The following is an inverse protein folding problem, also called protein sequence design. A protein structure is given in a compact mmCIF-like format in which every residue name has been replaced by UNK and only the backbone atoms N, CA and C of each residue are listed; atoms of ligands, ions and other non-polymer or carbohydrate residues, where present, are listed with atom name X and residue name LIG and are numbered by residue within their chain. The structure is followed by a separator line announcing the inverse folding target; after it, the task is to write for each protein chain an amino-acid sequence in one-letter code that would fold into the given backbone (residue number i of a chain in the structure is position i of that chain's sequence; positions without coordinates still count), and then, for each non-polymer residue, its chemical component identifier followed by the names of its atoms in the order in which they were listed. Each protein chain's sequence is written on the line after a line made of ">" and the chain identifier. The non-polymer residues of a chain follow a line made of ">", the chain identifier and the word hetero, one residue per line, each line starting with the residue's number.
data_IF_369245539492
#
_entry.id   IF_369245539492
#
_cell.length_a   1.000
_cell.length_b   1.000
_cell.length_c   1.000
_cell.angle_alpha   90.00
_cell.angle_beta   90.00
_cell.angle_gamma   90.00
#
_symmetry.space_group_name_H-M   'P 1'
#
loop_
_entity.id
_entity.type
_entity.pdbx_description
1 polymer ?
#
# COMPACT_ATOMS: atom_id res chain seq x y z
N UNK A 1 -40.82 -37.82 -10.95
CA UNK A 1 -40.64 -36.58 -10.53
C UNK A 1 -41.46 -35.62 -11.64
N UNK A 2 -42.54 -34.76 -11.15
CA UNK A 2 -43.65 -34.45 -11.97
C UNK A 2 -42.70 -33.46 -12.81
N UNK A 3 -43.48 -33.09 -14.15
CA UNK A 3 -42.76 -32.03 -14.78
C UNK A 3 -42.95 -30.90 -14.45
N UNK A 4 -43.40 -29.89 -13.18
CA UNK A 4 -43.81 -28.69 -12.89
C UNK A 4 -42.69 -28.94 -11.63
N UNK A 5 -42.00 -29.78 -10.74
CA UNK A 5 -41.13 -30.08 -10.00
C UNK A 5 -39.78 -29.47 -10.52
N UNK A 6 -39.50 -30.52 -12.10
CA UNK A 6 -38.45 -30.34 -12.23
C UNK A 6 -37.92 -28.75 -12.94
N UNK A 7 -39.53 -27.95 -13.25
CA UNK A 7 -39.24 -27.26 -13.81
C UNK A 7 -38.90 -25.60 -13.06
N UNK A 8 -39.44 -26.34 -11.43
CA UNK A 8 -39.31 -25.32 -10.27
C UNK A 8 -38.01 -25.33 -10.46
N UNK A 9 -37.05 -26.43 -10.13
CA UNK A 9 -35.70 -26.78 -9.80
C UNK A 9 -34.74 -25.83 -10.68
N UNK A 10 -34.69 -26.21 -12.51
CA UNK A 10 -34.31 -25.55 -13.20
C UNK A 10 -34.44 -23.72 -12.91
N UNK A 11 -35.30 -23.67 -12.81
CA UNK A 11 -35.57 -21.74 -12.86
C UNK A 11 -35.26 -21.09 -11.34
N UNK A 12 -35.08 -22.11 -10.42
CA UNK A 12 -33.73 -22.16 -9.03
C UNK A 12 -33.28 -21.71 -8.98
N UNK A 13 -32.24 -22.87 -10.24
CA UNK A 13 -30.65 -23.13 -10.32
C UNK A 13 -30.19 -21.81 -11.26
N UNK A 14 -31.32 -21.57 -12.32
CA UNK A 14 -31.19 -20.19 -13.28
C UNK A 14 -31.14 -19.19 -12.52
N UNK A 15 -31.90 -18.95 -11.65
CA UNK A 15 -32.02 -17.43 -10.93
C UNK A 15 -30.56 -17.70 -10.03
N UNK A 16 -30.67 -18.35 -9.39
CA UNK A 16 -29.68 -18.81 -8.55
C UNK A 16 -28.38 -18.02 -9.16
N UNK A 17 -27.65 -18.78 -10.31
CA UNK A 17 -26.47 -18.55 -11.48
C UNK A 17 -26.75 -17.34 -12.03
N UNK A 18 -28.10 -16.74 -12.23
CA UNK A 18 -27.93 -15.18 -12.26
C UNK A 18 -27.80 -14.51 -11.12
N UNK A 19 -28.18 -14.77 -9.88
CA UNK A 19 -28.26 -13.91 -8.85
C UNK A 19 -26.61 -13.93 -8.81
N UNK A 20 -25.70 -14.84 -9.20
CA UNK A 20 -24.72 -15.06 -8.76
C UNK A 20 -23.84 -14.28 -9.49
N UNK A 21 -24.24 -13.63 -10.80
CA UNK A 21 -23.29 -13.33 -11.68
C UNK A 21 -23.98 -11.30 -11.61
N UNK A 22 -24.90 -10.97 -11.02
CA UNK A 22 -25.45 -9.67 -10.94
C UNK A 22 -25.03 -9.28 -9.80
N UNK A 23 -24.80 -10.28 -8.58
CA UNK A 23 -23.59 -9.44 -7.58
C UNK A 23 -22.38 -9.63 -8.02
N UNK A 24 -22.17 -10.20 -9.03
CA UNK A 24 -20.36 -9.72 -9.43
C UNK A 24 -20.16 -8.26 -9.80
N UNK A 25 -21.19 -7.82 -10.32
CA UNK A 25 -21.55 -6.76 -11.21
C UNK A 25 -22.34 -5.33 -10.48
N UNK A 26 -23.60 -5.23 -11.36
CA UNK A 26 -24.66 -4.72 -10.52
C UNK A 26 -24.88 -4.33 -9.21
N UNK A 27 -25.06 -5.66 -8.43
CA UNK A 27 -24.73 -5.58 -6.48
C UNK A 27 -23.99 -5.90 -6.15
N UNK A 28 -23.07 -5.89 -6.19
CA UNK A 28 -21.47 -5.98 -5.93
C UNK A 28 -21.08 -4.74 -4.97
N UNK A 29 -21.12 -3.72 -5.42
CA UNK A 29 -20.73 -2.76 -4.17
C UNK A 29 -21.99 -2.42 -3.11
N UNK A 30 -23.10 -2.36 -3.76
CA UNK A 30 -24.26 -2.84 -2.19
C UNK A 30 -24.39 -3.93 -1.96
N UNK A 31 -23.72 -4.84 -1.83
CA UNK A 31 -23.62 -6.14 -0.92
C UNK A 31 -22.29 -5.96 -0.03
N UNK A 32 -21.27 -5.37 -0.97
CA UNK A 32 -19.59 -5.90 -0.29
C UNK A 32 -19.92 -4.75 0.86
N UNK A 33 -20.18 -3.61 0.46
CA UNK A 33 -20.67 -2.35 1.41
C UNK A 33 -20.86 -2.67 2.56
N UNK A 34 -22.44 -3.62 2.85
CA UNK A 34 -23.08 -3.85 3.91
C UNK A 34 -22.20 -4.87 4.52
N UNK A 35 -21.50 -5.50 3.83
CA UNK A 35 -20.72 -7.25 4.38
C UNK A 35 -19.49 -5.66 5.45
N UNK A 36 -19.15 -5.08 4.63
CA UNK A 36 -18.13 -5.02 5.22
C UNK A 36 -18.27 -3.90 6.81
N UNK A 37 -19.37 -3.49 6.90
CA UNK A 37 -19.72 -2.60 7.51
C UNK A 37 -20.29 -3.17 9.24
N UNK A 38 -20.33 -4.79 8.61
CA UNK A 38 -20.34 -5.66 10.22
C UNK A 38 -19.22 -6.00 10.84
N UNK A 39 -17.93 -6.13 9.95
CA UNK A 39 -16.78 -6.28 10.56
C UNK A 39 -16.06 -5.17 11.68
N UNK A 40 -15.14 -5.98 12.59
CA UNK A 40 -14.64 -5.09 13.31
C UNK A 40 -13.44 -3.87 12.60
N UNK A 41 -12.79 -3.03 12.59
CA UNK A 41 -11.79 -2.43 12.70
C UNK A 41 -10.71 -3.09 12.17
N UNK A 42 -10.79 -3.87 10.46
CA UNK A 42 -9.94 -5.07 10.43
C UNK A 42 -9.62 -4.54 8.99
N UNK A 43 -8.43 -4.24 8.70
CA UNK A 43 -8.23 -4.62 7.29
C UNK A 43 -8.81 -4.97 6.18
N UNK A 44 -9.60 -4.47 5.16
CA UNK A 44 -10.31 -5.31 4.20
C UNK A 44 -9.98 -5.34 2.68
N UNK A 45 -8.94 -4.99 2.39
CA UNK A 45 -7.91 -5.06 1.20
C UNK A 45 -8.33 -6.60 0.80
N UNK A 46 -8.16 -7.54 1.59
CA UNK A 46 -7.90 -8.93 1.15
C UNK A 46 -9.19 -10.20 1.23
N UNK A 47 -10.26 -9.31 1.74
CA UNK A 47 -11.25 -10.06 1.89
C UNK A 47 -11.46 -10.73 0.81
N UNK A 48 -12.35 -12.06 1.54
CA UNK A 48 -13.14 -13.17 0.74
C UNK A 48 -14.40 -12.00 -0.41
N UNK A 49 -13.95 -12.20 -1.74
CA UNK A 49 -15.10 -11.63 -2.29
C UNK A 49 -16.71 -12.44 -2.57
N UNK A 50 -16.38 -14.22 -2.76
CA UNK A 50 -17.24 -15.07 -3.04
C UNK A 50 -18.28 -14.81 -1.94
N UNK A 51 -18.60 -14.27 -1.13
CA UNK A 51 -20.05 -14.19 0.19
C UNK A 51 -20.21 -12.50 -0.90
N UNK A 52 -19.91 -12.39 -1.74
CA UNK A 52 -20.88 -11.36 -2.21
C UNK A 52 -21.46 -11.81 -3.84
N UNK A 53 -21.39 -12.99 -4.11
CA UNK A 53 -21.95 -13.86 -4.79
C UNK A 53 -22.69 -14.94 -4.31
N UNK A 54 -22.32 -15.64 -3.41
CA UNK A 54 -23.30 -16.51 -2.45
C UNK A 54 -24.37 -15.79 -2.33
N UNK A 55 -24.65 -14.47 -1.73
CA UNK A 55 -25.46 -13.80 -1.12
C UNK A 55 -26.34 -13.50 -2.49
N UNK A 56 -25.95 -12.94 -3.77
CA UNK A 56 -26.81 -12.56 -5.24
C UNK A 56 -27.87 -14.18 -5.16
N UNK A 57 -27.06 -14.99 -5.44
CA UNK A 57 -27.67 -16.15 -5.47
C UNK A 57 -28.74 -16.96 -4.55
N UNK A 58 -28.35 -16.73 -3.17
CA UNK A 58 -29.58 -16.72 -2.39
C UNK A 58 -30.70 -15.73 -2.62
N UNK A 59 -30.34 -14.81 -2.75
CA UNK A 59 -31.49 -13.82 -2.42
C UNK A 59 -32.36 -14.07 -4.03
N UNK A 60 -31.97 -14.21 -5.42
CA UNK A 60 -32.34 -14.31 -6.32
C UNK A 60 -32.89 -15.83 -6.67
N UNK A 61 -32.60 -16.68 -5.86
CA UNK A 61 -33.02 -17.76 -6.23
C UNK A 61 -34.61 -17.95 -4.88
N UNK A 62 -34.62 -17.41 -4.15
CA UNK A 62 -35.43 -17.20 -3.22
C UNK A 62 -36.82 -16.62 -3.66
N UNK A 63 -36.42 -15.40 -3.87
CA UNK A 63 -36.88 -14.66 -4.75
C UNK A 63 -37.91 -15.37 -6.47
N UNK A 64 -37.06 -16.09 -6.92
CA UNK A 64 -37.70 -16.70 -7.94
C UNK A 64 -38.57 -18.18 -7.24
N UNK A 65 -38.19 -18.73 -6.45
CA UNK A 65 -39.35 -19.23 -5.46
C UNK A 65 -40.64 -18.72 -5.37
N UNK A 66 -40.68 -17.34 -5.00
CA UNK A 66 -41.90 -16.69 -4.60
C UNK A 66 -42.40 -16.09 -5.97
N UNK A 67 -41.54 -16.00 -7.25
CA UNK A 67 -42.43 -15.58 -8.22
C UNK A 67 -43.11 -16.95 -9.02
N UNK A 68 -42.38 -18.04 -8.65
CA UNK A 68 -42.14 -19.29 -9.60
C UNK A 68 -44.13 -19.53 -8.83
N UNK A 69 -44.29 -19.41 -7.57
CA UNK A 69 -45.37 -19.85 -6.94
C UNK A 69 -46.54 -19.12 -7.06
N UNK A 70 -46.05 -17.95 -7.18
CA UNK A 70 -47.49 -16.96 -7.67
C UNK A 70 -47.71 -16.68 -8.93
N UNK A 71 -46.81 -17.10 -9.97
CA UNK A 71 -46.98 -16.61 -11.34
C UNK A 71 -47.53 -17.91 -12.04
N UNK A 72 -46.65 -19.00 -12.15
CA UNK A 72 -46.90 -20.23 -12.56
C UNK A 72 -47.67 -21.53 -11.98
N UNK A 73 -47.26 -21.04 -10.39
CA UNK A 73 -48.62 -22.14 -10.12
C UNK A 73 -49.71 -21.78 -9.23
N UNK A 74 -49.63 -20.72 -9.38
CA UNK A 74 -50.96 -19.79 -9.05
C UNK A 74 -50.89 -19.53 -7.62
N UNK A 75 -50.62 -20.12 -6.95
CA UNK A 75 -50.77 -20.65 -5.50
C UNK A 75 -51.42 -19.41 -4.71
N UNK A 76 -52.70 -19.38 -4.17
CA UNK A 76 -52.66 -18.01 -3.53
C UNK A 76 -52.41 -18.27 -2.07
N UNK A 77 -51.58 -16.81 -1.38
CA UNK A 77 -51.37 -17.01 -0.43
C UNK A 77 -52.14 -17.25 0.81
N UNK A 78 -53.68 -17.00 0.70
CA UNK A 78 -54.39 -17.52 1.22
C UNK A 78 -54.53 -18.78 1.64
N UNK A 79 -54.05 -19.91 0.70
CA UNK A 79 -54.29 -21.49 1.27
C UNK A 79 -52.65 -21.76 1.42
N UNK A 80 -51.66 -21.19 0.93
CA UNK A 80 -50.01 -21.64 1.12
C UNK A 80 -49.42 -20.72 2.01
N UNK A 81 -49.68 -19.99 2.94
CA UNK A 81 -49.49 -18.88 3.66
C UNK A 81 -48.25 -19.50 4.30
N UNK A 82 -48.17 -20.63 4.68
CA UNK A 82 -47.01 -21.31 5.48
C UNK A 82 -45.49 -21.37 4.65
N UNK A 83 -45.89 -21.79 3.27
CA UNK A 83 -44.68 -21.99 2.33
C UNK A 83 -44.10 -20.34 1.70
N UNK A 84 -45.34 -19.66 1.20
CA UNK A 84 -44.50 -18.05 1.99
C UNK A 84 -43.69 -17.46 2.65
N UNK A 85 -44.62 -17.50 4.27
CA UNK A 85 -43.63 -17.54 4.79
C UNK A 85 -42.70 -17.83 5.18
N UNK A 86 -42.31 -18.92 5.12
CA UNK A 86 -40.92 -19.70 4.77
C UNK A 86 -39.99 -19.01 3.79
N UNK A 87 -40.38 -18.69 2.59
CA UNK A 87 -39.64 -18.00 1.90
C UNK A 87 -39.09 -16.36 1.81
N UNK A 88 -40.00 -15.75 2.55
CA UNK A 88 -39.53 -14.53 3.23
C UNK A 88 -38.92 -14.29 4.32
N UNK A 89 -39.44 -15.57 5.33
CA UNK A 89 -38.31 -15.70 6.42
C UNK A 89 -36.45 -16.20 5.54
N UNK A 90 -36.54 -16.82 5.04
CA UNK A 90 -35.30 -17.12 4.27
C UNK A 90 -34.63 -16.02 3.50
N UNK A 91 -35.45 -15.13 3.03
CA UNK A 91 -34.77 -13.82 2.56
C UNK A 91 -34.21 -13.01 3.05
N UNK A 92 -34.61 -13.25 4.94
CA UNK A 92 -33.94 -12.75 5.71
C UNK A 92 -32.87 -13.05 6.65
N UNK A 93 -32.82 -14.51 6.65
CA UNK A 93 -32.18 -15.40 7.05
C UNK A 93 -30.85 -15.72 6.46
N UNK A 94 -30.96 -15.86 5.72
CA UNK A 94 -30.56 -16.31 4.54
C UNK A 94 -28.97 -15.46 4.08
N UNK A 95 -28.95 -13.88 4.13
CA UNK A 95 -28.19 -13.43 4.31
C UNK A 95 -27.27 -13.00 5.15
N UNK A 96 -28.32 -12.68 6.52
CA UNK A 96 -27.56 -13.06 8.02
C UNK A 96 -26.60 -13.65 8.24
N UNK A 97 -27.37 -15.18 8.12
CA UNK A 97 -26.14 -16.34 8.24
C UNK A 97 -24.89 -16.46 7.03
N UNK A 98 -24.91 -15.74 6.18
CA UNK A 98 -23.52 -15.91 4.78
C UNK A 98 -22.94 -14.39 5.25
N UNK A 99 -23.76 -13.64 5.99
CA UNK A 99 -22.98 -12.30 7.08
C UNK A 99 -22.30 -12.57 7.57
N UNK A 100 -22.72 -13.45 8.87
CA UNK A 100 -21.98 -14.38 9.72
C UNK A 100 -20.63 -15.36 9.78
N UNK A 101 -21.00 -16.27 9.07
CA UNK A 101 -19.96 -16.91 7.80
C UNK A 101 -18.53 -15.94 7.30
N UNK A 102 -18.91 -15.17 6.42
CA UNK A 102 -18.15 -14.20 6.07
C UNK A 102 -17.59 -13.39 7.40
N UNK A 103 -17.66 -12.97 8.22
CA UNK A 103 -17.87 -11.97 9.39
C UNK A 103 -16.32 -12.72 10.12
N UNK A 104 -16.66 -13.81 10.39
CA UNK A 104 -16.14 -15.20 10.93
C UNK A 104 -14.69 -15.53 10.31
N UNK A 105 -14.70 -15.80 8.74
CA UNK A 105 -13.72 -16.08 8.32
C UNK A 105 -12.98 -14.92 7.28
N UNK A 106 -13.50 -13.61 7.76
CA UNK A 106 -12.64 -12.23 7.55
C UNK A 106 -11.36 -12.15 8.93
N UNK A 107 -12.45 -12.21 9.91
CA UNK A 107 -11.81 -11.73 11.18
C UNK A 107 -10.36 -13.04 11.38
N UNK A 108 -10.68 -14.10 10.71
CA UNK A 108 -9.90 -15.29 10.84
C UNK A 108 -8.98 -15.41 10.15
N UNK A 109 -8.95 -14.58 8.67
CA UNK A 109 -8.09 -14.66 7.61
C UNK A 109 -7.06 -13.23 7.85
N UNK A 110 -7.79 -11.82 8.86
CA UNK A 110 -6.64 -11.09 8.75
C UNK A 110 -5.66 -11.77 10.58
N UNK A 111 -6.74 -12.19 11.79
CA UNK A 111 -5.85 -12.66 12.42
C UNK A 111 -4.76 -13.65 12.64
N UNK A 112 -4.83 -14.43 11.25
CA UNK A 112 -4.25 -15.50 10.87
C UNK A 112 -2.79 -14.88 10.30
N UNK A 113 -3.12 -13.41 9.02
CA UNK A 113 -2.18 -13.08 8.61
C UNK A 113 -1.03 -11.96 9.60
N UNK A 114 -2.09 -11.80 10.39
CA UNK A 114 -1.41 -10.39 11.32
C UNK A 114 -0.55 -11.08 12.57
N UNK A 115 -1.23 -12.28 12.12
CA UNK A 115 -0.61 -13.04 13.49
C UNK A 115 0.82 -13.83 13.64
N UNK A 116 1.11 -13.87 11.95
CA UNK A 116 2.63 -14.31 11.98
C UNK A 116 3.58 -13.21 11.17
N UNK A 117 4.66 -13.25 11.30
CA UNK A 117 5.78 -12.64 10.65
C UNK A 117 5.97 -12.46 9.49
N UNK A 118 5.83 -10.51 9.10
CA UNK A 118 5.95 -10.04 7.88
C UNK A 118 7.13 -10.94 7.26
N UNK A 119 6.92 -10.78 5.96
CA UNK A 119 8.04 -11.42 4.74
C UNK A 119 8.53 -10.55 4.01
N UNK A 120 8.07 -8.99 4.36
CA UNK A 120 8.71 -7.96 3.81
C UNK A 120 8.37 -6.79 4.46
N UNK A 121 9.19 -5.85 4.54
CA UNK A 121 8.33 -4.38 4.90
C UNK A 121 9.30 -3.08 4.39
N UNK A 122 8.54 -2.58 3.63
CA UNK A 122 9.01 -1.39 2.84
C UNK A 122 8.69 -0.10 3.58
N UNK A 123 9.56 0.65 3.70
CA UNK A 123 9.28 2.17 4.41
C UNK A 123 9.43 3.06 3.52
N UNK A 124 8.83 4.40 3.09
CA UNK A 124 9.09 5.62 2.04
C UNK A 124 8.96 6.57 2.98
N UNK A 125 9.10 7.47 2.81
CA UNK A 125 8.67 8.67 3.36
C UNK A 125 8.18 9.76 2.61
N UNK A 126 7.16 10.60 3.00
CA UNK A 126 6.33 11.56 2.08
C UNK A 126 6.27 12.75 2.42
N UNK A 127 7.89 13.06 3.18
CA UNK A 127 7.99 14.54 3.18
C UNK A 127 8.59 14.81 1.53
N UNK A 128 8.03 16.79 1.74
CA UNK A 128 8.89 17.20 1.15
C UNK A 128 10.59 17.23 1.13
N UNK A 129 11.44 17.52 0.34
CA UNK A 129 12.35 16.76 -0.02
C UNK A 129 13.35 15.24 0.92
N UNK A 130 11.77 14.52 0.64
CA UNK A 130 12.63 12.85 0.68
C UNK A 130 12.73 12.43 -0.52
N UNK A 131 12.59 13.28 -1.88
CA UNK A 131 12.77 12.88 -3.07
C UNK A 131 13.35 13.71 -3.65
N UNK A 132 13.74 13.38 -4.92
CA UNK A 132 14.69 14.25 -6.51
C UNK A 132 13.32 13.38 -7.91
N UNK A 133 12.37 14.61 -7.84
CA UNK A 133 12.46 14.07 -9.09
C UNK A 133 12.97 14.50 -10.61
N UNK A 134 12.09 14.43 -11.68
CA UNK A 134 13.10 14.79 -13.02
C UNK A 134 11.29 14.63 -13.55
N UNK A 135 11.12 16.01 -14.50
CA UNK A 135 9.65 15.77 -15.10
C UNK A 135 10.53 15.25 -17.05
N UNK A 136 9.47 14.03 -16.66
CA UNK A 136 10.18 13.02 -17.91
C UNK A 136 8.55 13.08 -19.46
N UNK A 137 7.84 14.14 -18.68
CA UNK A 137 6.65 14.64 -19.35
C UNK A 137 5.99 16.44 -19.01
N UNK A 138 4.82 16.44 -19.67
CA UNK A 138 4.08 17.55 -18.80
C UNK A 138 3.61 17.30 -17.86
N UNK A 139 3.37 16.04 -17.70
CA UNK A 139 2.35 15.24 -16.35
C UNK A 139 3.11 14.41 -15.50
N UNK A 140 4.42 13.91 -15.59
CA UNK A 140 4.78 13.16 -15.18
C UNK A 140 6.45 12.94 -14.72
N UNK A 141 6.95 12.30 -13.61
CA UNK A 141 7.75 12.26 -13.35
C UNK A 141 8.70 11.37 -12.36
N UNK A 142 9.86 11.16 -12.85
CA UNK A 142 10.59 9.53 -12.49
C UNK A 142 11.56 10.45 -11.81
N UNK A 143 12.27 9.58 -10.63
CA UNK A 143 13.41 9.94 -10.00
C UNK A 143 13.40 8.99 -8.44
N UNK A 144 14.59 9.61 -7.32
CA UNK A 144 14.63 8.95 -6.63
C UNK A 144 13.92 9.27 -4.88
N UNK A 145 13.88 8.34 -4.46
CA UNK A 145 13.35 8.43 -3.22
C UNK A 145 13.91 8.23 -2.28
N UNK A 146 13.65 8.04 -0.90
CA UNK A 146 14.17 7.54 0.30
C UNK A 146 13.14 6.48 0.40
N UNK A 147 13.85 5.20 0.59
CA UNK A 147 12.89 3.96 1.06
C UNK A 147 13.96 3.08 1.90
N UNK A 148 13.42 2.44 2.60
CA UNK A 148 13.92 1.08 3.78
C UNK A 148 13.23 0.17 3.94
N UNK A 149 14.09 -0.87 3.17
CA UNK A 149 14.03 -2.09 3.22
C UNK A 149 14.03 -3.05 4.42
N UNK A 150 13.56 -3.52 5.10
CA UNK A 150 13.83 -5.07 6.00
C UNK A 150 14.14 -6.55 5.52
N UNK A 151 14.95 -7.15 5.77
CA UNK A 151 14.85 -8.96 5.58
C UNK A 151 14.73 -9.54 7.45
N UNK A 152 15.03 -10.82 7.31
CA UNK A 152 15.35 -11.26 8.23
C UNK A 152 17.29 -10.92 9.20
N UNK A 153 16.96 -10.72 10.34
CA UNK A 153 16.06 -10.86 11.43
C UNK A 153 14.86 -9.34 11.64
N UNK A 154 14.84 -8.50 11.54
CA UNK A 154 14.70 -7.40 11.85
C UNK A 154 12.83 -7.31 11.45
N UNK A 155 12.52 -8.14 10.07
CA UNK A 155 11.31 -8.56 10.21
C UNK A 155 10.53 -9.17 11.51
N UNK A 156 10.97 -9.38 12.37
CA UNK A 156 10.52 -10.37 12.95
C UNK A 156 9.97 -8.81 14.40
N UNK A 157 10.90 -7.85 14.77
CA UNK A 157 10.43 -6.98 15.70
C UNK A 157 9.79 -6.43 15.31
N UNK A 158 9.26 -5.97 14.11
CA UNK A 158 8.78 -4.97 13.38
C UNK A 158 7.55 -5.70 13.83
N UNK A 159 7.69 -7.13 12.94
CA UNK A 159 5.83 -8.05 13.14
C UNK A 159 5.53 -7.72 14.72
N UNK A 160 5.99 -8.12 15.93
CA UNK A 160 5.79 -8.25 17.04
C UNK A 160 4.84 -6.73 17.49
N UNK A 161 5.97 -5.57 17.12
CA UNK A 161 5.50 -4.32 17.02
C UNK A 161 4.51 -3.99 16.34
N UNK A 162 4.14 -4.36 15.37
CA UNK A 162 2.45 -4.10 14.39
C UNK A 162 1.46 -4.61 15.22
N UNK A 163 1.28 -6.23 15.83
CA UNK A 163 0.70 -6.93 16.77
C UNK A 163 0.42 -6.41 17.77
N UNK A 164 1.26 -5.96 18.66
CA UNK A 164 1.12 -5.22 19.89
C UNK A 164 0.46 -3.65 19.91
N UNK A 165 0.56 -3.42 18.52
CA UNK A 165 -0.20 -2.19 18.43
C UNK A 165 -1.28 -1.59 19.59
N UNK A 166 -1.44 -0.66 20.32
CA UNK A 166 -2.88 -0.29 20.94
C UNK A 166 -3.76 0.73 20.11
N UNK A 167 -4.71 -0.30 19.87
CA UNK A 167 -6.13 0.62 19.32
C UNK A 167 -6.52 1.78 19.95
N UNK A 168 -5.99 2.99 20.03
CA UNK A 168 -6.70 4.53 20.42
C UNK A 168 -7.86 4.86 19.85
N UNK A 169 -8.45 4.65 18.64
CA UNK A 169 -9.87 5.28 18.06
C UNK A 169 -9.81 4.79 16.88
N UNK A 170 -11.06 4.87 16.37
CA UNK A 170 -11.62 4.47 15.15
C UNK A 170 -12.85 5.37 14.85
N UNK A 171 -12.76 6.32 13.56
CA UNK A 171 -13.27 7.45 12.93
C UNK A 171 -13.60 6.98 11.28
N UNK A 172 -14.58 7.73 10.91
CA UNK A 172 -14.90 7.76 9.56
C UNK A 172 -13.73 8.15 8.39
N UNK A 173 -13.82 7.91 7.45
CA UNK A 173 -12.34 8.42 6.36
C UNK A 173 -12.70 9.83 6.49
N UNK A 174 -14.03 10.81 6.49
CA UNK A 174 -14.37 11.97 6.79
C UNK A 174 -13.75 12.62 7.41
N UNK A 175 -13.48 12.77 8.51
CA UNK A 175 -12.74 12.80 9.75
C UNK A 175 -11.48 12.51 9.99
N UNK A 176 -10.35 11.69 9.02
CA UNK A 176 -9.19 11.75 8.97
C UNK A 176 -8.34 13.11 9.34
N UNK A 177 -7.66 12.91 10.33
CA UNK A 177 -6.93 13.91 11.10
C UNK A 177 -5.36 14.26 10.36
N UNK A 178 -4.98 13.33 9.52
CA UNK A 178 -3.55 13.27 9.50
C UNK A 178 -3.38 13.89 7.94
N UNK A 179 -3.59 15.00 7.41
CA UNK A 179 -3.31 15.64 6.31
C UNK A 179 -1.93 15.40 5.81
N UNK A 180 -0.80 14.93 6.41
CA UNK A 180 0.38 14.28 5.69
C UNK A 180 0.94 13.57 6.76
N UNK A 181 0.93 12.16 6.38
CA UNK A 181 1.79 11.18 6.74
C UNK A 181 3.13 11.47 6.80
N UNK A 182 3.85 11.31 7.82
CA UNK A 182 5.49 11.20 7.91
C UNK A 182 5.91 9.99 6.96
N UNK A 183 5.35 8.87 6.92
CA UNK A 183 5.84 7.99 6.56
C UNK A 183 4.88 6.98 5.99
N UNK A 184 4.68 6.08 5.11
CA UNK A 184 3.75 4.91 5.08
C UNK A 184 4.66 3.51 4.85
N UNK A 185 4.03 2.89 5.46
CA UNK A 185 4.62 1.21 5.79
C UNK A 185 3.71 0.27 4.87
N UNK A 186 4.50 -0.75 3.80
CA UNK A 186 4.11 -1.55 2.90
C UNK A 186 4.44 -2.59 3.64
N UNK A 187 3.65 -3.26 4.15
CA UNK A 187 3.95 -4.60 5.11
C UNK A 187 3.38 -5.92 4.12
N UNK A 188 4.15 -6.83 3.85
CA UNK A 188 3.66 -7.86 3.32
C UNK A 188 3.55 -9.35 3.80
N UNK A 189 2.57 -10.01 4.07
CA UNK A 189 2.35 -11.49 4.70
C UNK A 189 2.30 -12.61 3.82
N UNK A 190 2.94 -13.75 4.05
CA UNK A 190 1.98 -14.65 2.99
C UNK A 190 1.52 -16.04 4.18
N UNK A 191 0.42 -17.04 3.83
CA UNK A 191 -0.41 -16.89 4.18
C UNK A 191 -0.97 -18.04 3.53
N UNK A 192 -0.93 -19.88 4.04
CA UNK A 192 -1.02 -20.91 3.23
C UNK A 192 -1.02 -20.81 1.60
N UNK A 193 0.17 -20.06 1.35
CA UNK A 193 0.75 -19.64 -0.17
C UNK A 193 -0.08 -18.87 -0.81
N UNK A 194 -0.99 -18.03 0.20
CA UNK A 194 -1.52 -16.56 0.14
C UNK A 194 -1.08 -15.52 0.06
N UNK A 195 -0.99 -14.34 -0.44
CA UNK A 195 -0.24 -12.95 -0.49
C UNK A 195 -1.35 -12.19 0.63
N UNK A 196 -1.17 -10.94 1.31
CA UNK A 196 -1.95 -10.81 2.30
C UNK A 196 -0.95 -9.04 2.31
N UNK A 197 -1.52 -8.00 2.31
CA UNK A 197 -0.71 -6.76 2.72
C UNK A 197 -1.50 -6.06 3.27
N UNK A 198 -0.73 -5.28 4.08
CA UNK A 198 -1.45 -4.09 5.18
C UNK A 198 -0.50 -2.99 4.88
N UNK A 199 -1.29 -1.69 4.73
CA UNK A 199 -0.52 -0.42 4.62
C UNK A 199 -0.67 0.76 6.09
N UNK A 200 0.37 1.06 6.57
CA UNK A 200 0.70 1.84 8.16
C UNK A 200 0.54 3.25 7.60
N UNK A 201 0.42 4.31 7.80
CA UNK A 201 0.96 5.72 7.49
C UNK A 201 1.61 5.99 9.09
N UNK A 202 2.57 6.35 9.22
CA UNK A 202 2.75 7.12 10.71
C UNK A 202 3.35 8.69 10.63
N UNK A 203 2.88 8.93 11.69
CA UNK A 203 2.80 10.30 11.70
C UNK A 203 1.94 11.24 12.84
N UNK A 204 2.36 12.12 13.45
CA UNK A 204 1.81 12.77 14.96
C UNK A 204 1.82 11.94 16.19
N UNK A 205 2.42 11.07 16.29
CA UNK A 205 3.05 9.63 16.99
C UNK A 205 1.80 8.64 17.23
N UNK A 206 1.20 8.56 15.86
CA UNK A 206 0.07 7.64 15.71
C UNK A 206 0.47 7.12 14.59
N UNK A 207 0.12 5.81 14.67
CA UNK A 207 0.21 4.79 13.21
C UNK A 207 -1.47 4.80 12.72
N UNK A 208 -1.65 5.06 11.69
CA UNK A 208 -3.30 4.75 10.76
C UNK A 208 -3.32 4.05 9.68
N UNK A 209 -4.68 3.45 9.93
CA UNK A 209 -4.76 2.31 8.62
C UNK A 209 -5.99 2.41 8.21
N UNK A 210 -6.86 2.31 6.99
CA UNK A 210 -7.83 2.33 6.38
C UNK A 210 -8.44 0.86 6.83
N UNK A 211 -9.31 0.43 7.79
CA UNK A 211 -10.56 -0.17 7.86
C UNK A 211 -11.49 -0.37 7.93
N UNK A 212 -12.01 -1.92 7.35
CA UNK A 212 -13.31 -1.89 7.38
C UNK A 212 -14.59 -1.01 7.30
N UNK A 213 -15.17 -0.55 6.38
CA UNK A 213 -16.46 -0.19 6.40
C UNK A 213 -16.22 1.53 6.15
N UNK A 214 -15.33 2.11 5.46
CA UNK A 214 -14.51 3.20 5.39
C UNK A 214 -14.67 3.97 6.32
N UNK A 215 -13.87 3.44 7.43
CA UNK A 215 -13.28 3.44 8.34
C UNK A 215 -11.54 3.74 8.89
N UNK A 216 -11.28 4.52 9.33
CA UNK A 216 -9.62 4.86 9.79
C UNK A 216 -10.00 4.44 11.38
N UNK A 217 -8.48 3.47 11.65
CA UNK A 217 -8.28 3.43 12.97
C UNK A 217 -6.75 4.05 13.09
N UNK A 218 -6.69 4.51 14.38
CA UNK A 218 -5.45 4.72 15.15
C UNK A 218 -4.96 4.23 15.72
N UNK A 219 -3.27 3.96 16.22
CA UNK A 219 -2.70 3.06 16.83
C UNK A 219 -1.61 3.79 17.58
N UNK A 220 -1.13 3.22 18.68
CA UNK A 220 0.39 3.32 19.01
C UNK A 220 0.82 2.88 19.73
N UNK A 221 2.23 2.31 19.53
CA UNK A 221 3.52 1.58 19.94
C UNK A 221 4.78 2.56 19.73
N UNK A 222 4.92 2.54 20.95
CA UNK A 222 6.41 3.41 21.03
C UNK A 222 7.51 2.56 20.89
N UNK A 223 7.32 1.23 20.94
CA UNK A 223 8.45 0.19 20.86
C UNK A 223 8.77 0.27 19.25
N UNK A 224 7.69 0.09 18.86
CA UNK A 224 7.63 0.01 16.78
C UNK A 224 7.58 1.86 16.59
N UNK A 225 7.94 2.65 17.24
CA UNK A 225 8.54 3.82 17.06
C UNK A 225 9.64 4.39 17.14
N UNK A 226 10.25 3.90 18.31
CA UNK A 226 11.66 3.74 18.24
C UNK A 226 12.31 2.60 17.20
N UNK A 227 12.12 1.73 17.07
CA UNK A 227 12.15 0.60 15.58
C UNK A 227 12.59 1.79 14.47
N UNK A 228 11.59 2.63 14.31
CA UNK A 228 11.19 3.30 13.17
C UNK A 228 12.53 4.86 13.00
N UNK A 229 12.88 4.72 14.19
CA UNK A 229 13.95 6.25 14.69
C UNK A 229 15.04 5.42 13.94
N UNK A 230 15.26 4.38 14.89
CA UNK A 230 16.39 3.20 14.86
C UNK A 230 17.17 3.33 12.92
N UNK A 231 15.67 2.84 12.38
CA UNK A 231 16.19 2.26 11.13
C UNK A 231 16.36 3.29 10.45
N UNK A 232 15.71 4.25 10.37
CA UNK A 232 16.18 6.36 10.07
C UNK A 232 17.32 6.66 9.87
N UNK A 233 18.20 6.48 11.34
CA UNK A 233 19.14 6.79 11.63
C UNK A 233 20.46 5.96 10.73
N UNK A 234 19.60 4.90 10.80
CA UNK A 234 21.25 3.47 10.45
C UNK A 234 20.71 4.03 8.93
N UNK A 235 19.84 4.22 8.05
CA UNK A 235 19.59 4.99 6.54
C UNK A 235 20.20 6.13 6.56
N UNK A 236 20.46 6.59 7.45
CA UNK A 236 21.05 8.21 7.52
C UNK A 236 22.84 8.01 7.24
N UNK A 237 23.22 6.99 7.44
CA UNK A 237 24.97 6.58 7.72
C UNK A 237 25.46 5.89 6.35
N UNK A 238 25.59 6.92 5.53
CA UNK A 238 26.68 6.46 4.34
C UNK A 238 27.49 5.39 4.66
N UNK A 239 27.68 4.95 5.62
CA UNK A 239 28.54 3.85 5.60
C UNK A 239 27.65 2.26 5.49
N UNK A 240 26.77 2.30 5.59
CA UNK A 240 25.08 1.15 5.39
C UNK A 240 25.30 1.18 4.09
N UNK A 241 26.11 1.58 3.19
CA UNK A 241 25.66 1.72 1.65
C UNK A 241 26.80 1.07 0.64
N UNK A 242 26.89 0.15 -0.36
CA UNK A 242 28.40 0.08 -0.74
C UNK A 242 28.55 -0.23 -2.35
N UNK A 243 27.10 0.66 -2.82
CA UNK A 243 26.33 1.11 -4.30
C UNK A 243 25.62 2.35 -4.62
N UNK A 244 26.09 2.81 -5.65
CA UNK A 244 25.64 4.16 -5.84
C UNK A 244 25.65 4.08 -7.48
N UNK A 245 24.19 4.74 -7.69
CA UNK A 245 24.25 4.88 -9.84
C UNK A 245 23.71 6.63 -9.39
N UNK A 246 24.26 6.71 -10.43
CA UNK A 246 23.70 8.41 -10.84
C UNK A 246 22.77 8.87 -11.92
N UNK A 247 22.16 9.69 -11.80
CA UNK A 247 20.70 9.84 -12.42
C UNK A 247 20.69 11.43 -12.71
N UNK A 248 20.32 11.95 -14.11
CA UNK A 248 19.73 13.10 -14.55
C UNK A 248 18.75 12.99 -15.31
N UNK A 249 18.31 14.13 -15.53
CA UNK A 249 17.18 14.67 -16.24
C UNK A 249 17.29 13.98 -18.19
N UNK A 250 18.91 13.86 -18.15
CA UNK A 250 19.10 13.15 -19.80
C UNK A 250 19.04 12.13 -19.23
N UNK A 251 19.64 11.38 -18.40
CA UNK A 251 19.60 9.62 -18.29
C UNK A 251 17.90 9.37 -18.01
N UNK A 252 17.33 10.04 -17.74
CA UNK A 252 15.90 9.60 -17.32
C UNK A 252 14.82 9.68 -18.94
N UNK A 253 14.98 10.83 -19.49
CA UNK A 253 14.13 11.03 -20.26
C UNK A 253 14.84 10.58 -21.56
N UNK A 254 16.01 9.64 -22.13
CA UNK A 254 15.64 8.96 -22.87
C UNK A 254 14.98 7.74 -23.54
N UNK A 255 14.17 7.49 -24.43
CA UNK A 255 13.12 6.77 -24.97
C UNK A 255 14.00 4.80 -25.16
N UNK A 256 13.51 3.80 -24.18
CA UNK A 256 13.79 2.86 -24.94
C UNK A 256 15.11 2.38 -25.25
N UNK A 257 15.67 1.39 -24.13
CA UNK A 257 16.57 0.50 -24.33
C UNK A 257 18.15 0.71 -24.51
N UNK A 258 18.65 1.36 -23.67
CA UNK A 258 19.78 1.57 -23.61
C UNK A 258 20.37 1.35 -21.91
N UNK A 259 19.90 0.71 -21.41
CA UNK A 259 20.83 -0.18 -20.17
C UNK A 259 22.51 0.34 -19.71
N UNK A 260 22.92 0.92 -21.11
CA UNK A 260 24.28 0.54 -21.04
C UNK A 260 24.50 2.53 -20.49
N UNK A 261 23.87 2.95 -20.54
CA UNK A 261 24.14 3.97 -19.50
C UNK A 261 23.44 4.80 -18.02
N UNK A 262 22.89 3.81 -16.88
CA UNK A 262 22.49 4.03 -15.48
C UNK A 262 24.06 3.61 -14.94
N UNK A 263 25.08 4.06 -15.12
CA UNK A 263 26.10 3.82 -14.38
C UNK A 263 26.28 4.29 -13.48
N UNK A 264 26.79 2.71 -12.55
CA UNK A 264 27.05 2.35 -11.27
C UNK A 264 28.74 3.41 -11.23
N UNK A 265 28.36 3.72 -10.32
CA UNK A 265 30.16 4.29 -9.15
C UNK A 265 30.77 2.92 -9.27
N UNK A 266 31.63 3.10 -9.83
CA UNK A 266 32.99 1.74 -9.32
C UNK A 266 33.31 1.78 -7.69
N UNK A 267 33.88 0.73 -6.80
CA UNK A 267 34.13 1.26 -5.52
C UNK A 267 35.54 2.18 -4.88
N UNK A 268 35.51 2.52 -6.14
CA UNK A 268 36.77 3.74 -5.74
C UNK A 268 35.45 5.12 -6.07
N UNK A 269 35.38 5.36 -7.06
CA UNK A 269 34.17 6.12 -7.22
C UNK A 269 33.44 6.42 -6.21
N UNK A 270 32.57 5.31 -5.43
CA UNK A 270 31.88 5.44 -4.21
C UNK A 270 32.57 5.61 -3.16
N UNK A 271 34.08 5.01 -2.67
CA UNK A 271 35.06 5.61 -1.80
C UNK A 271 35.16 7.25 -1.90
N UNK A 272 35.29 7.90 -2.94
CA UNK A 272 35.28 9.73 -2.71
C UNK A 272 33.96 9.80 -2.47
N UNK A 273 32.59 9.50 -3.05
CA UNK A 273 31.55 10.21 -2.23
C UNK A 273 31.93 10.04 -1.11
N UNK A 274 32.38 8.88 -0.41
CA UNK A 274 32.35 8.79 1.47
C UNK A 274 33.28 9.69 1.92
N UNK A 275 33.96 9.78 1.54
CA UNK A 275 35.23 10.72 1.66
C UNK A 275 34.98 12.50 1.49
N UNK A 276 33.74 13.00 0.91
CA UNK A 276 33.60 14.17 0.92
C UNK A 276 32.27 14.22 2.20
N UNK A 277 32.15 13.51 2.84
CA UNK A 277 30.85 13.61 3.60
C UNK A 277 32.11 14.49 5.17
N UNK A 278 32.94 15.11 5.12
CA UNK A 278 33.70 15.41 5.79
C UNK A 278 33.24 16.72 6.60
N UNK A 279 33.38 16.55 7.92
CA UNK A 279 33.07 18.43 8.61
C UNK A 279 33.67 19.43 7.89
N UNK A 280 34.92 19.13 7.36
CA UNK A 280 35.66 20.24 6.83
C UNK A 280 35.09 20.66 5.37
N UNK A 281 34.15 19.83 4.75
CA UNK A 281 33.55 20.43 3.60
C UNK A 281 32.36 20.68 3.74
N UNK A 282 31.68 21.28 4.91
CA UNK A 282 30.28 21.36 5.54
C UNK A 282 30.36 22.60 4.93
N UNK A 283 28.73 23.11 4.41
CA UNK A 283 28.75 24.20 4.57
C UNK A 283 27.57 24.68 5.43
N UNK A 284 27.95 25.79 6.27
CA UNK A 284 27.23 26.32 7.16
C UNK A 284 25.95 27.21 7.05
N UNK A 285 26.20 27.73 5.87
CA UNK A 285 25.46 29.28 5.59
C UNK A 285 24.40 28.75 3.91
N UNK A 286 23.72 29.31 3.69
CA UNK A 286 22.93 28.98 2.26
C UNK A 286 23.59 29.74 1.19
N UNK A 287 23.95 29.20 0.58
CA UNK A 287 24.99 29.50 -0.70
C UNK A 287 23.69 29.63 -1.91
N UNK A 288 24.44 29.66 -2.81
CA UNK A 288 23.53 29.44 -4.15
C UNK A 288 23.04 28.12 -4.61
N UNK A 289 24.07 27.40 -3.90
CA UNK A 289 24.04 25.84 -4.48
C UNK A 289 23.11 24.96 -3.54
N UNK A 290 22.81 25.61 -2.20
CA UNK A 290 22.06 25.34 -0.89
C UNK A 290 20.37 25.38 -1.48
N UNK A 291 20.51 26.39 -1.87
CA UNK A 291 18.83 27.13 -2.82
C UNK A 291 18.32 26.11 -3.53
N UNK A 292 19.14 26.07 -4.44
CA UNK A 292 19.41 25.32 -5.98
C UNK A 292 18.96 24.35 -5.79
N UNK A 293 19.54 23.04 -4.79
CA UNK A 293 18.95 22.13 -4.58
C UNK A 293 17.58 21.89 -3.44
N UNK A 294 17.15 22.90 -2.72
CA UNK A 294 16.29 22.80 -2.02
C UNK A 294 15.03 23.13 -2.92
N UNK A 295 15.44 23.64 -3.58
CA UNK A 295 14.40 24.24 -5.43
C UNK A 295 13.71 22.68 -6.03
N UNK A 296 15.17 22.32 -6.27
CA UNK A 296 14.67 20.79 -6.92
C UNK A 296 14.08 19.98 -5.84
N UNK A 297 13.98 19.82 -5.00
CA UNK A 297 13.78 18.81 -3.65
C UNK A 297 11.88 19.14 -3.83
N UNK A 298 11.59 20.30 -4.13
CA UNK A 298 10.31 21.14 -4.19
C UNK A 298 9.60 20.56 -5.05
N UNK A 299 9.92 21.15 -6.60
CA UNK A 299 9.63 20.90 -7.69
C UNK A 299 10.31 20.03 -8.59
N UNK A 300 9.84 19.72 -9.44
CA UNK A 300 10.14 18.66 -10.52
C UNK A 300 11.57 19.14 -11.27
N UNK A 301 12.81 18.55 -11.12
CA UNK A 301 13.94 19.32 -11.79
C UNK A 301 13.38 19.24 -13.26
N UNK A 302 13.32 20.52 -14.51
CA UNK A 302 12.62 20.44 -15.87
C UNK A 302 14.23 19.75 -16.83
N UNK A 303 13.30 19.67 -18.05
CA UNK A 303 13.88 18.77 -18.69
C UNK A 303 15.52 19.44 -19.02
N UNK A 304 15.62 20.62 -19.49
CA UNK A 304 16.82 21.60 -19.52
C UNK A 304 17.36 21.94 -18.20
N UNK A 305 17.52 21.37 -17.03
CA UNK A 305 18.61 21.27 -15.83
C UNK A 305 18.81 19.81 -16.56
N UNK A 306 20.17 20.30 -16.71
CA UNK A 306 21.43 19.37 -16.80
C UNK A 306 22.50 19.36 -15.68
N UNK A 307 22.69 20.49 -14.58
CA UNK A 307 23.95 20.50 -13.76
C UNK A 307 23.24 19.72 -12.17
N UNK A 308 21.55 19.25 -12.71
CA UNK A 308 21.34 18.95 -11.33
C UNK A 308 21.36 17.11 -11.52
N UNK A 309 21.82 16.79 -10.18
CA UNK A 309 22.29 14.97 -10.41
C UNK A 309 21.63 14.51 -9.24
N UNK A 310 20.46 13.26 -9.50
CA UNK A 310 20.42 12.18 -7.87
C UNK A 310 21.72 10.94 -7.96
N UNK A 311 22.29 10.67 -6.77
CA UNK A 311 22.88 9.98 -7.18
C UNK A 311 22.11 8.65 -5.47
N UNK A 312 21.72 7.51 -6.02
CA UNK A 312 20.79 6.55 -5.55
C UNK A 312 21.60 5.89 -4.63
N UNK A 313 21.64 5.72 -3.67
CA UNK A 313 22.57 4.61 -2.62
C UNK A 313 21.63 3.42 -2.59
N UNK A 314 22.29 2.39 -2.55
CA UNK A 314 22.07 0.89 -2.55
C UNK A 314 22.54 0.24 -1.01
N UNK A 315 21.88 -0.15 -0.22
CA UNK A 315 22.00 -0.47 1.04
C UNK A 315 22.54 -2.00 0.71
N UNK A 316 23.79 -1.76 2.03
CA UNK A 316 25.23 -3.40 1.68
C UNK A 316 24.36 -4.32 1.85
N UNK A 317 24.93 -5.38 1.31
CA UNK A 317 24.26 -6.81 1.48
C UNK A 317 22.80 -7.05 0.99
N UNK A 318 22.49 -5.83 0.21
CA UNK A 318 20.87 -6.13 -0.45
C UNK A 318 20.90 -6.74 -1.64
N UNK A 319 20.42 -7.89 -2.07
CA UNK A 319 20.01 -8.26 -3.45
C UNK A 319 18.90 -7.28 -4.02
N UNK A 320 18.97 -7.24 -5.79
CA UNK A 320 17.93 -6.30 -6.21
C UNK A 320 17.63 -4.86 -5.45
N UNK A 321 18.33 -3.65 -5.60
CA UNK A 321 17.89 -2.64 -5.39
C UNK A 321 17.04 -2.42 -3.85
N UNK A 322 17.34 -3.38 -3.21
CA UNK A 322 16.21 -3.29 -1.66
C UNK A 322 16.60 -2.69 -0.79
N UNK A 323 15.96 -1.10 -0.27
CA UNK A 323 16.30 -0.07 0.37
C UNK A 323 17.30 0.83 0.02
N UNK A 324 17.03 2.15 -0.20
CA UNK A 324 17.39 2.90 -1.07
C UNK A 324 17.56 4.43 0.08
N UNK A 325 18.93 5.55 -0.36
CA UNK A 325 18.70 6.57 0.26
C UNK A 325 19.09 7.06 -1.43
N UNK A 326 19.58 8.25 -1.02
CA UNK A 326 19.80 9.17 -2.40
C UNK A 326 20.52 10.75 -1.82
N UNK A 327 21.49 10.90 -2.61
CA UNK A 327 22.18 12.18 -2.65
C UNK A 327 21.71 13.14 -3.31
N UNK A 328 21.53 14.73 -3.88
CA UNK A 328 21.69 15.60 -4.83
C UNK A 328 22.79 16.36 -4.69
N UNK A 329 23.49 16.36 -6.08
CA UNK A 329 24.58 16.81 -6.69
C UNK A 329 24.19 18.36 -7.35
N UNK A 330 24.78 19.59 -6.95
CA UNK A 330 24.98 20.70 -8.38
C UNK A 330 25.88 20.68 -8.62
N UNK A 331 26.36 20.19 -10.02
CA UNK A 331 27.54 20.50 -11.08
C UNK A 331 28.03 21.64 -10.88
N UNK A 332 27.17 22.57 -11.03
CA UNK A 332 27.10 24.45 -11.06
C UNK A 332 27.84 24.32 -10.14
N UNK A 333 27.58 24.01 -8.89
CA UNK A 333 27.95 25.10 -7.97
C UNK A 333 28.86 24.32 -6.98
N UNK A 334 29.03 23.33 -7.60
CA UNK A 334 29.95 21.64 -6.61
C UNK A 334 29.00 21.66 -5.16
N UNK A 335 28.05 21.56 -5.28
CA UNK A 335 26.95 21.59 -3.67
C UNK A 335 26.76 20.25 -4.04
N UNK A 336 27.17 19.26 -2.60
CA UNK A 336 26.35 17.80 -2.71
C UNK A 336 25.16 18.37 -1.17
N UNK A 337 24.27 17.47 -1.32
CA UNK A 337 23.27 17.27 0.06
C UNK A 337 23.05 15.54 0.08
N UNK A 338 23.43 15.45 1.72
CA UNK A 338 22.98 14.15 2.07
C UNK A 338 22.61 14.38 3.07
N UNK A 339 21.52 14.08 3.73
CA UNK A 339 20.52 14.27 4.94
C UNK A 339 20.41 15.44 5.75
N UNK A 340 20.14 16.23 4.52
CA UNK A 340 19.71 17.34 5.32
C UNK A 340 21.21 18.52 5.11
N UNK A 341 22.12 17.80 5.11
CA UNK A 341 23.08 18.42 5.40
C UNK A 341 24.22 18.95 3.95
N UNK A 342 24.84 19.89 3.66
CA UNK A 342 25.18 20.64 2.42
C UNK A 342 27.01 20.16 2.16
N UNK A 343 27.18 19.80 1.46
CA UNK A 343 29.05 19.80 1.36
C UNK A 343 29.43 20.61 0.00
N UNK A 344 30.57 21.39 -0.25
CA UNK A 344 31.26 21.83 -0.87
C UNK A 344 32.69 20.94 -1.40
N UNK A 345 31.99 20.37 -2.63
CA UNK A 345 32.81 19.06 -2.80
C UNK A 345 32.73 19.10 -4.68
N UNK A 346 34.33 18.81 -5.22
CA UNK A 346 34.36 18.68 -6.66
C UNK A 346 34.04 17.02 -6.72
N UNK A 347 33.10 16.66 -7.56
CA UNK A 347 32.73 15.46 -7.83
C UNK A 347 32.51 15.07 -9.36
N UNK A 348 32.75 15.87 -10.07
CA UNK A 348 32.40 16.27 -11.49
C UNK A 348 33.13 15.31 -12.07
N UNK A 349 33.95 14.47 -12.09
CA UNK A 349 34.48 13.30 -12.86
C UNK A 349 33.75 12.63 -12.14
N UNK A 350 32.98 11.73 -10.90
CA UNK A 350 32.36 10.67 -10.84
C UNK A 350 30.69 10.88 -11.59
N UNK A 351 30.00 12.13 -11.76
CA UNK A 351 29.07 12.32 -12.15
C UNK A 351 28.72 12.57 -13.60
N UNK A 352 30.02 12.55 -14.04
CA UNK A 352 30.21 12.79 -15.65
C UNK A 352 29.68 11.59 -16.78
#
# INVERSE_FOLDING_TARGET
>A
MTKVLRDKIITLLGAGFLGYYLSISLFHSLIRNNLVKILPPINDRHLPDIYVDIMGAAILAIFAYLLFNVVLEKRSFKLYKKSYLIAISLLIIAPLVIAGIFRVHAVSWVQKAEGTAPKEITIRTDREGDSLMFADGTSSASGVAKSIFFTEPLLDDFGKGIREMELKQVVSSEEQRMDSSYLTMWIRYEIDGKWYSKILSYGQGLFEEHVAGGRIAYYANPELENLLKKAFGESADINNYDRARVINSVTINRENGAEERKRFLTPEDFQILVDSLRPENLIHQDTEGVKRIKEALKEWVPQEETNIYGIELWQKGSDENMGQNFMVYDKRTRTLMFECAYYQVDLDDIVA
#
